data_IF_737298563923
#
_entry.id   IF_737298563923
#
_cell.length_a   1.000
_cell.length_b   1.000
_cell.length_c   1.000
_cell.angle_alpha   90.00
_cell.angle_beta   90.00
_cell.angle_gamma   90.00
#
_symmetry.space_group_name_H-M   'P 1'
#
loop_
_entity.id
_entity.type
_entity.pdbx_description
1 polymer ?
#
# COMPACT_ATOMS: atom_id res chain seq x y z
N UNK A 1 2.58 -7.18 -15.66
CA UNK A 1 2.22 -6.12 -15.08
C UNK A 1 2.26 -6.17 -13.30
N UNK A 2 2.91 -5.58 -13.04
CA UNK A 2 2.87 -5.23 -11.35
C UNK A 2 1.63 -4.82 -10.92
N UNK A 3 1.27 -4.78 -9.82
CA UNK A 3 -0.05 -4.48 -9.46
C UNK A 3 0.76 -4.14 -7.66
N UNK A 4 1.04 -3.13 -7.39
CA UNK A 4 1.47 -2.56 -6.53
C UNK A 4 -0.03 -2.33 -5.20
N UNK A 5 -0.18 -2.96 -4.07
CA UNK A 5 -1.14 -2.18 -3.48
C UNK A 5 -0.20 -1.21 -2.44
N UNK A 6 -0.66 0.04 -1.87
CA UNK A 6 -0.22 0.58 -1.05
C UNK A 6 -1.20 0.78 0.39
N UNK A 7 -0.43 0.39 1.46
CA UNK A 7 -0.72 0.56 2.58
C UNK A 7 -1.05 1.79 3.20
N UNK A 8 -1.62 2.13 3.73
CA UNK A 8 -1.83 3.45 4.15
C UNK A 8 -0.95 4.02 4.75
N UNK A 9 -0.06 3.65 5.47
CA UNK A 9 1.09 4.10 5.75
C UNK A 9 1.92 4.65 4.70
N UNK A 10 2.17 3.93 3.35
CA UNK A 10 2.40 4.36 2.26
C UNK A 10 2.02 5.92 1.43
N UNK A 11 0.77 5.49 1.39
CA UNK A 11 -0.35 6.81 1.15
C UNK A 11 0.11 8.06 1.95
N UNK A 12 0.22 7.66 3.41
CA UNK A 12 0.46 9.19 4.08
C UNK A 12 2.32 9.51 4.24
N UNK A 13 2.74 9.35 4.11
CA UNK A 13 4.16 8.66 3.74
C UNK A 13 4.35 10.35 2.26
N UNK A 14 3.69 9.35 1.24
CA UNK A 14 3.57 9.75 -0.05
C UNK A 14 2.84 11.03 -0.17
N UNK A 15 1.88 11.48 0.76
CA UNK A 15 1.26 13.36 0.51
C UNK A 15 1.54 14.03 2.09
N UNK A 16 2.58 13.15 3.10
CA UNK A 16 2.90 14.29 3.80
C UNK A 16 3.71 15.07 3.50
N UNK A 17 5.38 14.87 2.83
CA UNK A 17 5.78 15.91 2.05
C UNK A 17 5.98 15.95 0.38
N UNK A 18 6.28 17.10 -0.05
CA UNK A 18 6.58 17.20 -1.90
C UNK A 18 7.68 16.51 -1.99
N UNK A 19 8.40 16.28 -1.15
CA UNK A 19 9.80 16.15 -2.12
C UNK A 19 10.40 14.82 -1.23
N UNK A 20 9.41 13.42 -1.01
CA UNK A 20 9.50 11.84 -0.76
C UNK A 20 9.99 11.12 -1.89
N UNK A 21 11.00 10.40 -1.40
CA UNK A 21 11.52 9.38 -2.62
C UNK A 21 10.23 8.41 -2.95
N UNK A 22 9.33 8.17 -1.95
CA UNK A 22 7.89 7.42 -2.49
C UNK A 22 7.11 7.91 -3.65
N UNK A 23 7.63 9.05 -3.67
CA UNK A 23 6.27 9.61 -5.11
C UNK A 23 6.82 8.76 -6.36
N UNK A 24 8.33 8.66 -6.42
CA UNK A 24 8.88 7.84 -7.75
C UNK A 24 8.08 6.48 -8.01
N UNK A 25 6.89 5.77 -6.81
CA UNK A 25 6.15 5.12 -7.23
C UNK A 25 5.18 5.14 -8.56
N UNK A 26 4.76 6.62 -7.87
CA UNK A 26 3.66 7.17 -8.88
C UNK A 26 4.48 7.45 -10.61
N UNK A 27 5.59 7.54 -11.06
CA UNK A 27 6.63 7.52 -11.84
C UNK A 27 6.81 6.20 -12.85
N UNK A 28 6.68 5.28 -12.24
CA UNK A 28 6.94 3.98 -12.70
C UNK A 28 5.96 3.70 -14.07
N UNK A 29 6.18 2.85 -14.85
CA UNK A 29 5.60 2.65 -16.07
C UNK A 29 5.42 1.35 -16.00
N UNK A 30 4.33 0.81 -16.46
CA UNK A 30 3.59 -0.47 -17.08
C UNK A 30 3.80 -1.19 -15.45
N UNK A 31 3.25 -0.38 -14.16
CA UNK A 31 2.73 -0.96 -13.05
C UNK A 31 0.74 -0.09 -12.93
N UNK A 32 0.28 -1.22 -12.29
CA UNK A 32 -1.03 -0.69 -11.61
C UNK A 32 -0.51 0.27 -10.05
N UNK A 33 -1.46 1.21 -9.93
CA UNK A 33 -1.30 1.21 -8.00
C UNK A 33 -2.78 0.99 -7.54
N UNK A 34 -2.82 0.06 -6.64
CA UNK A 34 -3.71 0.04 -6.01
C UNK A 34 -3.85 0.21 -4.67
N UNK A 35 -4.98 0.64 -4.05
CA UNK A 35 -5.60 0.73 -2.70
C UNK A 35 -6.73 0.41 -1.80
N UNK A 36 -7.17 0.67 -0.92
CA UNK A 36 -8.47 0.35 -0.60
C UNK A 36 -9.37 1.50 -0.08
N UNK A 37 -10.46 2.03 -0.27
CA UNK A 37 -10.77 3.11 0.56
C UNK A 37 -10.46 3.43 2.20
N UNK A 38 -11.06 2.18 2.74
CA UNK A 38 -10.01 1.92 4.40
C UNK A 38 -8.81 2.33 4.50
N UNK A 39 -7.53 1.79 3.65
CA UNK A 39 -6.02 2.42 4.14
C UNK A 39 -6.47 3.72 3.54
N UNK A 40 -6.91 4.69 2.59
CA UNK A 40 -7.20 5.79 2.05
C UNK A 40 -7.82 6.79 3.29
N UNK A 41 -8.62 6.21 3.77
CA UNK A 41 -9.43 7.09 5.22
C UNK A 41 -8.38 7.29 5.95
N UNK A 42 -7.84 5.76 6.46
CA UNK A 42 -7.15 5.86 7.68
C UNK A 42 -5.56 6.94 7.38
N UNK A 43 -4.86 6.65 5.45
CA UNK A 43 -4.10 8.16 5.73
C UNK A 43 -4.52 8.90 5.99
N UNK A 44 -6.25 9.76 5.75
CA UNK A 44 -6.49 10.87 5.32
C UNK A 44 -6.50 11.62 6.98
N UNK A 45 -7.24 10.57 7.99
CA UNK A 45 -7.53 11.19 9.24
C UNK A 45 -6.23 11.36 9.58
N UNK A 46 -4.57 10.74 9.22
CA UNK A 46 -3.67 11.39 9.77
C UNK A 46 -3.01 12.48 9.61
N UNK A 47 -3.52 12.77 8.51
CA UNK A 47 -3.03 14.17 7.84
C UNK A 47 -3.44 15.40 8.11
N UNK A 48 -2.49 16.22 8.78
CA UNK A 48 -3.53 17.46 9.51
C UNK A 48 -3.12 18.58 9.03
N UNK A 49 -2.81 18.57 8.21
CA UNK A 49 -3.00 20.07 7.17
C UNK A 49 -3.34 19.99 6.07
N UNK A 50 -3.88 20.97 5.58
CA UNK A 50 -4.77 21.09 4.27
C UNK A 50 -3.97 20.43 3.03
N UNK A 51 -2.83 21.16 2.79
CA UNK A 51 -2.09 20.93 2.13
C UNK A 51 -1.46 19.86 1.98
N UNK A 52 -1.54 18.59 2.57
CA UNK A 52 -1.78 17.28 2.69
C UNK A 52 -2.16 16.34 2.07
N UNK A 53 -3.58 16.83 2.56
CA UNK A 53 -4.82 16.02 2.44
C UNK A 53 -5.10 16.47 0.72
N UNK A 54 -4.80 17.75 0.32
CA UNK A 54 -5.54 17.72 -1.12
C UNK A 54 -3.76 17.29 -1.75
N UNK A 55 -2.92 16.87 -1.14
CA UNK A 55 -2.14 16.16 -1.96
C UNK A 55 -2.05 14.37 -2.41
N UNK A 56 -2.91 13.94 -1.40
CA UNK A 56 -3.60 12.72 -1.16
C UNK A 56 -4.40 12.71 -2.11
N UNK A 57 -5.46 13.60 -2.38
CA UNK A 57 -6.26 13.33 -3.15
C UNK A 57 -5.80 12.99 -4.44
N UNK A 58 -4.75 13.98 -4.82
CA UNK A 58 -4.15 14.13 -6.12
C UNK A 58 -3.30 12.83 -6.66
N UNK A 59 -2.89 12.30 -5.54
CA UNK A 59 -1.94 10.77 -5.52
C UNK A 59 -3.61 9.51 -5.97
N UNK A 60 -3.83 9.78 -5.48
CA UNK A 60 -5.34 8.73 -5.19
C UNK A 60 -5.86 8.66 -6.87
N UNK A 61 -5.84 10.02 -7.13
CA UNK A 61 -6.23 10.22 -8.70
C UNK A 61 -5.84 8.66 -9.96
N UNK A 62 -4.71 8.11 -9.35
CA UNK A 62 -3.83 7.19 -10.13
C UNK A 62 -4.04 5.99 -9.64
N UNK A 63 -4.71 6.33 -8.50
CA UNK A 63 -4.88 4.76 -7.57
C UNK A 63 -6.12 4.27 -7.99
N UNK A 64 -5.91 2.85 -8.20
CA UNK A 64 -7.47 1.99 -8.09
C UNK A 64 -7.57 1.58 -6.75
N UNK A 65 -8.69 1.73 -6.17
CA UNK A 65 -9.30 1.56 -4.97
C UNK A 65 -10.34 -0.01 -4.84
N UNK A 66 -10.21 -0.81 -4.02
CA UNK A 66 -10.68 -2.07 -3.89
C UNK A 66 -10.97 -2.12 -2.52
N UNK A 67 -12.23 -2.63 -2.04
CA UNK A 67 -12.78 -3.07 -1.02
C UNK A 67 -12.24 -4.50 -0.46
N UNK A 68 -12.08 -5.07 0.90
CA UNK A 68 -11.96 -6.13 1.22
C UNK A 68 -12.66 -7.53 0.76
N UNK A 69 -13.48 -7.34 0.44
CA UNK A 69 -14.90 -8.42 -0.58
C UNK A 69 -14.76 -9.34 0.53
N UNK A 70 -14.77 -10.36 0.00
CA UNK A 70 -15.45 -11.62 1.13
C UNK A 70 -14.62 -12.54 1.43
N UNK A 71 -13.54 -11.99 1.29
CA UNK A 71 -12.31 -13.37 1.72
C UNK A 71 -11.91 -13.33 3.16
N UNK A 72 -11.22 -14.11 3.28
CA UNK A 72 -11.10 -14.57 5.01
C UNK A 72 -9.58 -14.70 4.69
N UNK A 73 -9.01 -14.16 6.26
CA UNK A 73 -7.27 -14.10 6.15
C UNK A 73 -7.04 -15.56 6.38
N UNK A 74 -5.85 -15.69 5.25
CA UNK A 74 -5.15 -16.85 4.42
C UNK A 74 -4.65 -17.91 6.06
N UNK A 75 -4.75 -19.28 6.02
CA UNK A 75 -4.52 -19.80 7.39
C UNK A 75 -2.93 -19.60 7.59
N UNK A 76 -3.02 -20.02 8.41
CA UNK A 76 -1.35 -19.33 8.72
C UNK A 76 -0.91 -18.12 8.83
N UNK A 77 -1.95 -16.99 8.60
CA UNK A 77 -1.19 -15.78 8.29
C UNK A 77 -1.50 -15.23 9.70
N UNK A 78 -0.85 -14.40 10.42
CA UNK A 78 -1.14 -13.69 12.04
C UNK A 78 -1.46 -12.16 11.93
N UNK A 79 -2.18 -11.08 12.00
CA UNK A 79 -1.93 -10.09 11.67
C UNK A 79 -2.92 -9.29 12.60
N UNK A 80 -2.61 -8.26 13.48
CA UNK A 80 -3.70 -7.02 14.18
C UNK A 80 -4.73 -6.86 13.20
N UNK A 81 -5.72 -6.82 13.74
CA UNK A 81 -7.70 -6.85 13.47
C UNK A 81 -7.33 -5.85 12.23
N UNK A 82 -6.56 -4.54 12.68
CA UNK A 82 -6.60 -3.68 11.95
C UNK A 82 -5.94 -3.59 10.89
N UNK A 83 -5.24 -4.92 10.31
CA UNK A 83 -4.30 -4.92 9.62
C UNK A 83 -5.22 -6.01 8.09
N UNK A 84 -5.55 -6.73 9.10
CA UNK A 84 -6.63 -7.67 8.21
C UNK A 84 -7.06 -7.37 7.07
N UNK A 85 -8.16 -6.26 7.06
CA UNK A 85 -8.72 -5.39 5.61
C UNK A 85 -7.61 -5.14 4.55
N UNK A 86 -6.58 -4.29 4.91
CA UNK A 86 -5.22 -4.15 3.99
C UNK A 86 -4.93 -5.81 2.86
N UNK A 87 -5.01 -6.44 3.98
CA UNK A 87 -4.03 -7.78 3.41
C UNK A 87 -5.97 -8.61 2.30
N UNK A 88 -6.37 -8.14 2.96
CA UNK A 88 -7.85 -8.75 2.18
C UNK A 88 -8.37 -7.80 0.82
N UNK A 89 -7.96 -6.45 0.87
CA UNK A 89 -8.00 -5.91 -0.19
C UNK A 89 -7.09 -6.33 -1.37
N UNK A 90 -5.57 -6.35 -0.51
CA UNK A 90 -4.63 -6.60 -1.49
C UNK A 90 -5.01 -7.64 -2.16
N UNK A 91 -5.63 -8.90 -1.66
CA UNK A 91 -5.73 -9.92 -2.35
C UNK A 91 -6.65 -9.69 -3.39
N UNK A 92 -8.16 -9.16 -3.04
CA UNK A 92 -9.04 -8.53 -4.04
C UNK A 92 -8.51 -8.06 -5.27
N UNK A 93 -7.48 -7.24 -4.74
CA UNK A 93 -7.41 -5.92 -5.96
C UNK A 93 -6.09 -7.48 -6.93
N UNK A 94 -6.45 -8.62 -6.73
CA UNK A 94 -4.84 -9.11 -7.51
C UNK A 94 -3.72 -8.59 -7.08
N UNK A 95 -3.06 -8.14 -6.23
CA UNK A 95 -1.90 -7.31 -6.63
C UNK A 95 -1.13 -8.69 -6.54
N UNK A 96 0.17 -7.75 -7.01
CA UNK A 96 1.74 -8.81 -6.86
C UNK A 96 2.30 -8.75 -6.26
N UNK A 97 2.01 -7.47 -5.37
CA UNK A 97 3.35 -6.88 -4.28
C UNK A 97 2.30 -6.13 -3.36
N UNK A 98 2.58 -6.44 -2.23
CA UNK A 98 1.96 -5.41 -1.23
C UNK A 98 2.66 -4.71 -0.41
N UNK A 99 2.80 -3.15 -0.67
CA UNK A 99 3.83 -2.36 -0.30
C UNK A 99 3.34 -1.55 1.42
N UNK A 100 4.51 -1.81 1.86
CA UNK A 100 4.18 -1.56 3.62
C UNK A 100 5.42 -1.41 4.40
N UNK A 101 5.37 0.45 4.78
CA UNK A 101 6.34 0.29 6.16
C UNK A 101 5.97 0.56 7.44
N UNK A 102 4.87 -0.75 7.89
CA UNK A 102 4.70 -1.30 8.85
C UNK A 102 5.53 -2.61 9.37
N UNK A 103 6.65 -2.27 9.53
CA UNK A 103 7.56 -3.20 10.35
C UNK A 103 7.19 -4.10 11.76
N UNK A 104 6.68 -3.56 12.00
CA UNK A 104 5.74 -3.57 13.22
C UNK A 104 4.90 -5.22 13.41
N UNK A 105 4.22 -4.70 11.76
CA UNK A 105 2.79 -5.78 11.87
C UNK A 105 2.98 -6.76 10.77
N UNK A 106 4.02 -6.08 9.34
CA UNK A 106 4.22 -6.79 8.07
C UNK A 106 5.65 -7.24 8.16
N UNK A 107 6.59 -6.61 9.12
CA UNK A 107 7.81 -7.51 8.72
C UNK A 107 8.30 -8.27 8.88
N UNK A 108 7.74 -9.74 9.53
CA UNK A 108 8.18 -10.94 9.52
C UNK A 108 7.06 -11.69 7.81
N UNK A 109 6.60 -10.63 7.05
CA UNK A 109 6.90 -10.88 6.26
C UNK A 109 7.12 -10.42 4.88
N UNK A 110 8.06 -9.65 5.15
CA UNK A 110 9.29 -9.27 4.19
C UNK A 110 9.36 -9.67 3.20
N UNK A 111 9.52 -9.83 1.96
CA UNK A 111 10.36 -10.72 1.39
C UNK A 111 9.37 -11.67 1.15
N UNK A 112 8.56 -12.52 1.40
CA UNK A 112 7.86 -13.47 1.69
C UNK A 112 6.40 -13.46 0.72
N UNK A 113 5.91 -14.38 0.38
CA UNK A 113 4.87 -14.17 -0.45
C UNK A 113 3.41 -14.90 0.33
N UNK A 114 2.56 -14.18 0.41
CA UNK A 114 1.01 -14.43 1.26
C UNK A 114 -0.08 -14.74 0.31
N UNK A 115 -0.46 -15.27 0.07
CA UNK A 115 -1.39 -16.05 -1.12
C UNK A 115 -0.82 -15.31 -2.52
N UNK A 116 0.66 -15.42 -3.11
CA UNK A 116 1.09 -15.33 -3.78
C UNK A 116 1.33 -13.76 -4.29
N UNK A 117 1.35 -13.05 -2.89
CA UNK A 117 1.14 -11.24 -2.86
C UNK A 117 2.84 -11.20 -2.50
N UNK A 118 3.94 -10.84 -2.90
CA UNK A 118 4.90 -10.45 -2.15
C UNK A 118 5.03 -9.24 -1.28
N UNK A 119 5.31 -9.59 0.25
CA UNK A 119 5.20 -8.25 0.82
C UNK A 119 6.78 -7.71 0.96
N UNK A 120 6.70 -6.16 0.69
CA UNK A 120 8.58 -5.47 0.74
C UNK A 120 8.01 -3.85 1.01
N UNK A 121 8.90 -3.47 1.80
CA UNK A 121 8.75 -1.90 2.02
C UNK A 121 8.54 -1.08 0.89
N UNK A 122 8.38 -0.53 1.21
CA UNK A 122 8.19 0.23 -0.58
C UNK A 122 9.56 0.94 -1.50
N UNK A 123 10.46 1.32 -0.44
CA UNK A 123 12.09 1.35 -0.99
C UNK A 123 12.72 0.21 -1.19
N UNK A 124 12.48 -0.70 -0.39
CA UNK A 124 12.25 -1.81 -0.81
C UNK A 124 12.56 -2.65 -2.50
N UNK A 125 11.26 -2.41 -2.69
CA UNK A 125 10.51 -2.46 -4.17
C UNK A 125 11.46 -1.65 -5.21
N UNK A 126 11.44 -0.34 -4.64
CA UNK A 126 11.73 0.81 -5.49
C UNK A 126 13.57 0.74 -5.60
N UNK A 127 14.01 -0.07 -4.83
CA UNK A 127 16.06 -0.46 -5.08
C UNK A 127 15.68 -1.39 -5.92
N UNK A 128 14.81 -2.57 -5.73
CA UNK A 128 14.85 -3.62 -6.71
C UNK A 128 14.47 -3.41 -7.89
N UNK A 129 13.80 -2.55 -8.77
CA UNK A 129 13.11 -2.47 -9.77
C UNK A 129 12.99 -0.98 -10.52
N UNK A 130 13.94 0.15 -9.90
CA UNK A 130 14.31 1.32 -10.20
C UNK A 130 15.99 1.46 -10.31
N UNK A 131 16.58 1.25 -11.40
CA UNK A 131 17.72 1.90 -10.90
C UNK A 131 18.35 3.36 -11.20
#
# INVERSE_FOLDING_TARGET
>A
MARLFLDANVLFSAAYRSDTGLLKLWKLREVVLCSSRYALEEARINLNHEVQRTRLVRLTGKVRLFDAGKHELPEGVSLPEKDVPILLAAIEARSTHLLTGDLRHFGSYFGKRVEGILVLPPGGYLRRYTD
#
